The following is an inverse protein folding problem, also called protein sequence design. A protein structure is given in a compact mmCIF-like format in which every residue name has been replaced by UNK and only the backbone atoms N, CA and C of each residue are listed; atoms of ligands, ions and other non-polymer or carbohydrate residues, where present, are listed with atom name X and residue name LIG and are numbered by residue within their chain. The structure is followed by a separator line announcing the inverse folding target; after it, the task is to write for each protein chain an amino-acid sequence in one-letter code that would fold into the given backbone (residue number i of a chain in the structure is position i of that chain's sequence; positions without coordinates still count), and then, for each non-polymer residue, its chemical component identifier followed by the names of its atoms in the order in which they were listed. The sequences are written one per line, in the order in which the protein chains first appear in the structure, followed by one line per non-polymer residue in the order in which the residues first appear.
data_IF_623236768042
#
_entry.id   IF_623236768042
#
_cell.length_a   1.000
_cell.length_b   1.000
_cell.length_c   1.000
_cell.angle_alpha   90.00
_cell.angle_beta   90.00
_cell.angle_gamma   90.00
#
_symmetry.space_group_name_H-M   'P 1'
#
loop_
_entity.id
_entity.type
_entity.pdbx_description
1 polymer ?
#
# COMPACT_ATOMS: atom_id res chain seq x y z
N UNK A 1 -7.79 -19.14 -7.73
CA UNK A 1 -6.75 -19.27 -6.35
C UNK A 1 -7.59 -19.47 -5.12
N UNK A 2 -6.91 -20.62 -4.46
CA UNK A 2 -7.57 -20.61 -2.95
C UNK A 2 -7.36 -19.69 -2.25
N UNK A 3 -8.44 -19.16 -1.82
CA UNK A 3 -8.17 -18.23 -0.90
C UNK A 3 -7.46 -18.14 0.60
N UNK A 4 -5.91 -17.62 0.11
CA UNK A 4 -5.30 -17.13 1.20
C UNK A 4 -5.11 -16.35 1.89
N UNK A 5 -4.59 -16.30 3.15
CA UNK A 5 -4.61 -14.55 3.27
C UNK A 5 -3.00 -13.98 2.29
N UNK A 6 -3.18 -12.32 2.40
CA UNK A 6 -3.08 -11.74 1.65
C UNK A 6 -2.67 -10.28 2.43
N UNK A 7 -1.23 -9.94 2.09
CA UNK A 7 -0.97 -8.83 2.78
C UNK A 7 -1.00 -7.80 1.96
N UNK A 8 -0.84 -6.38 1.94
CA UNK A 8 -1.00 -5.46 1.38
C UNK A 8 -0.48 -4.40 1.89
N UNK A 9 -0.42 -3.03 1.65
CA UNK A 9 -0.34 -1.55 2.17
C UNK A 9 -1.38 -1.04 1.37
N UNK A 10 -2.48 0.16 1.80
CA UNK A 10 -3.22 1.03 0.90
C UNK A 10 -2.57 2.63 1.52
N UNK A 11 -1.96 2.56 2.05
CA UNK A 11 -1.01 4.33 2.07
C UNK A 11 0.22 3.88 2.64
N UNK A 12 1.05 5.32 2.19
CA UNK A 12 2.22 5.65 2.72
C UNK A 12 2.25 7.21 2.50
N UNK A 13 3.59 7.18 3.07
CA UNK A 13 4.24 8.62 2.33
C UNK A 13 4.94 8.57 1.00
N UNK A 14 4.78 9.17 0.02
CA UNK A 14 4.55 9.43 -1.27
C UNK A 14 5.64 11.00 -1.51
N UNK A 15 6.07 11.29 -2.94
CA UNK A 15 6.65 12.12 -2.98
C UNK A 15 5.88 13.50 -3.51
N UNK A 16 4.01 13.36 -3.22
CA UNK A 16 3.10 14.42 -2.92
C UNK A 16 2.49 14.74 -1.16
N UNK A 17 3.27 14.20 -0.75
CA UNK A 17 2.68 14.10 1.07
C UNK A 17 2.18 12.23 1.14
N UNK A 18 1.27 12.49 2.24
CA UNK A 18 0.52 10.81 2.23
C UNK A 18 -0.40 10.47 1.09
N UNK A 19 -0.17 9.34 0.43
CA UNK A 19 -1.25 9.05 -0.24
C UNK A 19 -1.81 7.55 -0.34
N UNK A 20 -3.37 7.36 0.10
CA UNK A 20 -3.75 6.38 0.33
C UNK A 20 -5.02 6.06 -0.41
N UNK A 21 -5.37 4.83 -0.56
CA UNK A 21 -6.27 3.72 -1.52
C UNK A 21 -7.77 3.21 -0.22
N UNK A 22 -8.10 3.79 0.68
CA UNK A 22 -8.92 3.45 1.83
C UNK A 22 -10.25 3.15 1.36
N UNK A 23 -10.42 4.47 0.72
CA UNK A 23 -11.88 5.08 0.08
C UNK A 23 -12.07 3.66 -1.07
N UNK A 24 -11.34 3.76 -1.92
CA UNK A 24 -11.99 3.09 -2.77
C UNK A 24 -11.92 1.23 -2.37
N UNK A 25 -10.49 1.03 -1.58
CA UNK A 25 -10.29 -0.23 -0.63
C UNK A 25 -12.10 -0.76 -0.21
N UNK A 26 -12.79 0.32 0.65
CA UNK A 26 -14.37 0.31 1.25
C UNK A 26 -15.55 0.20 0.51
N UNK A 27 -15.42 0.85 -0.98
CA UNK A 27 -16.04 0.88 -2.08
C UNK A 27 -16.26 -0.72 -2.63
N UNK A 28 -14.96 -1.70 -2.83
CA UNK A 28 -14.78 -2.84 -2.72
C UNK A 28 -15.93 -3.63 -2.19
N UNK A 29 -16.40 -3.50 -1.22
CA UNK A 29 -17.27 -4.32 -0.15
C UNK A 29 -18.74 -3.59 0.46
N UNK A 30 -19.59 -4.92 0.14
CA UNK A 30 -20.66 -4.40 0.61
C UNK A 30 -21.42 -3.97 1.64
N UNK A 31 -20.43 -4.57 2.56
CA UNK A 31 -20.62 -3.65 3.91
C UNK A 31 -19.72 -3.17 4.50
N UNK A 32 -18.85 -2.17 4.40
CA UNK A 32 -17.84 -1.13 4.89
C UNK A 32 -18.29 -0.81 6.64
N UNK A 33 -16.99 -1.40 7.10
CA UNK A 33 -16.99 -0.64 9.07
C UNK A 33 -16.04 0.33 9.12
N UNK A 34 -16.61 1.52 9.61
CA UNK A 34 -15.34 2.37 9.87
C UNK A 34 -15.36 2.22 11.28
N UNK A 35 -13.98 2.30 11.34
CA UNK A 35 -13.55 2.57 12.99
C UNK A 35 -13.30 3.82 13.04
N UNK A 36 -14.26 5.19 13.78
CA UNK A 36 -13.50 5.90 14.10
C UNK A 36 -13.61 6.62 15.45
N UNK A 37 -12.82 7.88 15.69
CA UNK A 37 -12.81 8.33 17.21
C UNK A 37 -11.12 8.08 17.63
N UNK A 38 -10.21 7.17 17.06
CA UNK A 38 -9.57 6.50 17.82
C UNK A 38 -7.92 6.59 17.42
N UNK A 39 -6.95 6.76 18.12
CA UNK A 39 -5.87 6.17 17.52
C UNK A 39 -5.39 4.83 17.64
N UNK A 40 -4.06 4.55 17.13
CA UNK A 40 -3.67 3.43 16.36
C UNK A 40 -3.67 1.88 17.23
N UNK A 41 -3.81 2.49 18.90
CA UNK A 41 -4.05 1.24 19.83
C UNK A 41 -5.74 0.80 20.17
N UNK A 42 -6.60 1.63 19.75
CA UNK A 42 -8.10 1.18 20.11
C UNK A 42 -8.58 0.46 18.52
N UNK A 43 -8.33 1.24 17.53
CA UNK A 43 -8.50 0.32 16.32
C UNK A 43 -8.14 -1.09 15.99
N UNK A 44 -6.19 -0.81 16.38
CA UNK A 44 -5.76 -2.14 16.20
C UNK A 44 -6.10 -3.40 16.93
N UNK A 45 -7.00 -3.01 17.83
CA UNK A 45 -7.39 -4.02 19.12
C UNK A 45 -8.54 -4.36 18.60
N UNK A 46 -9.36 -3.82 17.93
CA UNK A 46 -10.64 -3.96 17.08
C UNK A 46 -10.17 -5.17 16.05
N UNK A 47 -9.81 -4.65 14.96
CA UNK A 47 -9.27 -5.19 13.54
C UNK A 47 -8.25 -6.49 14.36
N UNK A 48 -7.95 -6.95 15.04
CA UNK A 48 -7.09 -7.94 15.86
C UNK A 48 -7.84 -9.00 16.20
N UNK A 49 -9.17 -8.47 16.65
CA UNK A 49 -9.64 -9.42 17.38
C UNK A 49 -10.83 -9.82 16.25
N UNK A 50 -11.08 -9.28 15.04
CA UNK A 50 -11.87 -9.75 14.06
C UNK A 50 -10.71 -10.49 12.72
N UNK A 51 -9.40 -10.60 12.91
CA UNK A 51 -8.68 -11.04 12.13
C UNK A 51 -8.45 -12.40 12.97
N UNK A 52 -8.14 -12.65 14.30
CA UNK A 52 -8.12 -13.85 14.74
C UNK A 52 -9.83 -14.93 14.63
N UNK A 53 -10.50 -14.11 14.44
CA UNK A 53 -11.73 -14.81 14.62
C UNK A 53 -12.03 -15.31 13.08
N UNK A 54 -11.50 -14.46 12.17
CA UNK A 54 -11.66 -15.20 10.92
C UNK A 54 -11.08 -15.95 10.43
N UNK A 55 -9.74 -15.99 11.41
CA UNK A 55 -8.55 -16.89 11.31
C UNK A 55 -9.30 -18.28 11.79
N UNK A 56 -9.82 -18.11 12.62
CA UNK A 56 -10.25 -19.42 13.56
C UNK A 56 -11.50 -20.09 12.61
N UNK A 57 -12.73 -19.53 12.11
CA UNK A 57 -13.54 -20.00 10.70
C UNK A 57 -12.34 -20.18 9.66
N UNK A 58 -11.39 -20.31 9.88
CA UNK A 58 -11.19 -20.44 8.31
C UNK A 58 -11.06 -19.75 6.73
N UNK A 59 -11.55 -19.10 7.36
CA UNK A 59 -11.59 -18.12 5.84
C UNK A 59 -10.69 -16.87 5.45
N UNK A 60 -10.29 -16.52 4.21
CA UNK A 60 -9.20 -16.10 3.76
C UNK A 60 -9.18 -14.84 4.23
N UNK A 61 -8.70 -13.95 4.74
CA UNK A 61 -8.56 -12.41 4.91
C UNK A 61 -7.52 -11.62 4.08
N UNK A 62 -7.78 -10.58 3.24
CA UNK A 62 -7.16 -9.92 2.76
C UNK A 62 -6.82 -8.62 4.25
N UNK A 63 -5.66 -8.62 4.72
CA UNK A 63 -4.66 -8.26 5.88
C UNK A 63 -4.03 -6.46 4.88
N UNK A 64 -4.27 -5.59 5.75
CA UNK A 64 -3.86 -4.29 5.23
C UNK A 64 -2.99 -3.66 6.39
N UNK A 65 -1.78 -4.20 5.93
CA UNK A 65 -0.45 -3.48 7.47
C UNK A 65 -0.68 -1.80 7.16
N UNK A 66 0.05 -1.42 8.28
CA UNK A 66 0.47 -0.15 8.59
C UNK A 66 1.76 0.08 8.12
N UNK A 67 1.69 1.36 7.46
CA UNK A 67 3.32 1.55 6.55
C UNK A 67 4.25 2.45 7.88
N UNK A 68 3.29 3.15 8.73
CA UNK A 68 3.91 3.94 9.83
C UNK A 68 4.15 2.72 11.01
N UNK A 69 3.79 1.61 11.08
CA UNK A 69 4.27 0.73 12.15
C UNK A 69 4.04 -0.33 11.78
N UNK A 70 5.21 -1.16 12.37
CA UNK A 70 4.91 -2.59 11.57
C UNK A 70 4.51 -3.54 12.77
N UNK A 71 4.07 -4.46 12.28
CA UNK A 71 2.94 -5.07 13.00
C UNK A 71 1.64 -4.66 13.09
N UNK A 72 1.50 -3.79 12.77
CA UNK A 72 -0.41 -3.46 12.81
C UNK A 72 -1.27 -3.38 12.00
N UNK A 73 -1.96 -3.12 11.73
CA UNK A 73 -3.08 -3.32 11.20
C UNK A 73 -3.93 -1.59 10.69
N UNK A 74 -4.36 -1.40 9.44
CA UNK A 74 -4.82 -0.20 8.85
C UNK A 74 -6.72 -1.06 8.60
N UNK A 75 -6.28 -1.67 8.23
CA UNK A 75 -7.40 -2.98 7.32
C UNK A 75 -8.12 -4.18 6.77
N UNK A 76 -9.29 -4.73 7.35
CA UNK A 76 -9.25 -5.90 6.87
C UNK A 76 -10.49 -6.33 5.97
N UNK A 77 -10.40 -7.07 5.24
CA UNK A 77 -11.11 -7.54 3.99
C UNK A 77 -11.66 -8.65 3.97
N UNK A 78 -12.56 -9.63 4.28
CA UNK A 78 -13.23 -10.67 4.12
C UNK A 78 -14.45 -10.75 3.04
N UNK A 79 -15.04 -11.57 2.70
CA UNK A 79 -16.02 -11.95 1.92
C UNK A 79 -17.55 -10.97 1.98
N UNK A 80 -16.96 -9.58 1.53
CA UNK A 80 -18.11 -8.55 0.65
C UNK A 80 -18.26 -7.79 2.23
N UNK A 81 -17.06 -7.85 3.35
CA UNK A 81 -17.39 -7.09 4.65
C UNK A 81 -15.70 -6.57 4.58
N UNK A 82 -15.56 -5.14 5.30
CA UNK A 82 -14.35 -4.74 5.86
C UNK A 82 -14.11 -4.25 6.61
N UNK A 83 -12.87 -4.15 7.38
CA UNK A 83 -13.10 -3.20 8.70
C UNK A 83 -11.90 -2.34 8.09
N UNK A 84 -12.05 -1.18 8.32
CA UNK A 84 -10.95 0.37 8.09
C UNK A 84 -11.14 1.38 9.25
N UNK A 85 -9.53 1.09 9.67
CA UNK A 85 -9.47 2.07 10.51
C UNK A 85 -10.19 3.61 10.05
N UNK A 86 -10.41 4.29 10.09
CA UNK A 86 -10.47 5.45 9.81
C UNK A 86 -10.44 7.09 10.40
N UNK A 87 -9.33 6.84 11.07
CA UNK A 87 -8.68 7.94 11.62
C UNK A 87 -7.93 8.35 10.51
N UNK A 88 -7.12 9.57 11.00
CA UNK A 88 -6.65 10.65 9.94
C UNK A 88 -4.73 9.85 10.00
N UNK A 89 -4.22 9.63 9.18
CA UNK A 89 -4.40 10.40 7.57
C UNK A 89 -5.04 9.51 7.04
N UNK A 90 -5.55 8.60 7.16
CA UNK A 90 -6.13 7.25 6.21
C UNK A 90 -8.19 8.03 5.68
N UNK A 91 -8.74 8.31 6.98
CA UNK A 91 -9.94 9.13 6.24
C UNK A 91 -10.75 8.80 5.39
N UNK A 92 -11.42 7.52 5.17
CA UNK A 92 -12.33 6.78 4.58
C UNK A 92 -13.71 8.15 5.32
N UNK A 93 -14.86 7.92 4.28
CA UNK A 93 -15.76 9.20 5.15
C UNK A 93 -17.07 7.81 4.68
N UNK A 94 -17.89 8.06 6.00
CA UNK A 94 -19.62 7.41 5.90
C UNK A 94 -20.20 8.22 5.55
N UNK A 95 -20.50 7.90 3.98
CA UNK A 95 -21.83 8.74 2.75
C UNK A 95 -22.77 8.52 3.26
N UNK A 96 -23.42 7.10 3.70
CA UNK A 96 -24.55 6.76 4.02
C UNK A 96 -24.60 6.19 5.48
N UNK A 97 -24.02 6.72 6.74
CA UNK A 97 -24.05 5.95 8.27
C UNK A 97 -25.46 5.07 8.34
N UNK A 98 -24.82 3.84 8.71
CA UNK A 98 -25.66 2.60 8.84
C UNK A 98 -26.58 2.23 7.97
N UNK A 99 -26.72 2.73 6.86
CA UNK A 99 -27.57 2.54 5.78
C UNK A 99 -26.78 1.58 4.62
N UNK A 100 -25.33 2.10 4.57
CA UNK A 100 -24.41 1.57 3.92
C UNK A 100 -23.26 1.08 4.56
N UNK A 101 -22.57 2.17 4.89
CA UNK A 101 -20.99 2.00 5.86
C UNK A 101 -21.58 1.64 7.35
N UNK A 102 -21.27 0.52 8.15
CA UNK A 102 -21.63 0.63 9.65
C UNK A 102 -20.19 1.87 10.19
N UNK A 103 -20.96 2.31 10.97
CA UNK A 103 -19.62 3.19 11.72
C UNK A 103 -19.46 2.67 13.32
N UNK A 104 -17.80 2.13 13.90
CA UNK A 104 -17.39 2.13 14.99
C UNK A 104 -17.02 2.94 15.80
N UNK A 105 -17.73 3.90 16.58
CA UNK A 105 -17.40 4.64 17.30
C UNK A 105 -15.84 4.26 18.88
N UNK A 106 -15.32 5.06 18.93
CA UNK A 106 -14.25 4.63 19.82
C UNK A 106 -14.26 5.92 20.49
N UNK A 107 -15.09 6.75 20.16
CA UNK A 107 -15.13 8.26 21.24
C UNK A 107 -15.18 8.11 22.65
N UNK A 108 -16.39 7.13 22.65
CA UNK A 108 -16.78 6.83 24.06
C UNK A 108 -16.52 5.87 24.98
N UNK A 109 -15.08 5.14 24.21
CA UNK A 109 -14.17 4.28 24.91
C UNK A 109 -13.44 4.69 25.94
N UNK A 110 -12.96 6.07 25.34
CA UNK A 110 -11.58 6.67 26.59
C UNK A 110 -12.53 7.25 27.99
N UNK A 111 -11.32 7.42 28.50
CA UNK A 111 -11.60 8.89 29.90
C UNK A 111 -11.59 10.02 29.37
N UNK A 112 -12.31 10.39 29.35
CA UNK A 112 -12.57 12.23 28.53
C UNK A 112 -11.65 12.64 29.43
N UNK A 113 -11.86 12.61 30.77
CA UNK A 113 -11.32 13.81 32.10
C UNK A 113 -9.64 12.81 32.02
N UNK A 114 -9.38 11.75 31.58
CA UNK A 114 -7.74 11.72 31.66
C UNK A 114 -7.33 12.63 30.32
N UNK A 115 -7.64 12.05 29.15
CA UNK A 115 -7.48 12.68 28.37
C UNK A 115 -7.51 14.45 27.99
N UNK A 116 -8.67 15.02 28.43
CA UNK A 116 -8.20 16.50 28.96
C UNK A 116 -7.09 16.72 29.58
N UNK A 117 -6.88 15.93 30.55
CA UNK A 117 -5.28 16.20 31.61
C UNK A 117 -4.84 16.26 30.94
N UNK A 118 -4.14 15.72 29.80
CA UNK A 118 -3.39 15.40 29.13
C UNK A 118 -3.17 16.29 27.68
N UNK A 119 -4.03 17.37 27.57
CA UNK A 119 -4.19 18.09 26.47
C UNK A 119 -2.55 18.75 26.10
N UNK A 120 -1.94 19.14 26.73
CA UNK A 120 -1.09 19.99 26.77
C UNK A 120 0.14 19.10 25.88
N UNK A 121 -0.03 18.23 26.49
CA UNK A 121 1.40 16.44 26.20
C UNK A 121 1.08 16.82 24.40
N UNK A 122 -0.20 15.58 24.92
CA UNK A 122 -0.91 15.18 23.74
C UNK A 122 -0.41 15.97 22.39
N UNK A 123 -0.91 17.41 22.38
CA UNK A 123 -1.24 18.59 21.57
C UNK A 123 0.74 18.85 21.12
N UNK A 124 1.70 18.57 22.28
CA UNK A 124 3.14 19.01 22.17
C UNK A 124 3.52 17.50 20.81
N UNK A 125 3.16 16.03 21.29
CA UNK A 125 3.18 15.33 20.94
C UNK A 125 3.26 15.04 19.22
N UNK A 126 1.44 15.63 18.87
CA UNK A 126 1.06 15.55 17.75
C UNK A 126 1.66 16.45 16.46
N UNK A 127 1.68 17.97 17.22
CA UNK A 127 2.59 19.05 16.59
C UNK A 127 4.10 18.06 16.31
N UNK A 128 4.69 17.67 17.20
CA UNK A 128 5.62 17.09 16.71
C UNK A 128 6.25 16.06 16.12
N UNK A 129 5.34 14.97 15.68
CA UNK A 129 5.07 13.84 14.49
C UNK A 129 4.70 14.71 13.38
N UNK A 130 3.59 15.96 13.16
CA UNK A 130 3.73 16.24 11.96
C UNK A 130 4.55 17.30 11.66
N UNK A 131 5.70 18.14 12.17
CA UNK A 131 6.94 18.54 11.89
C UNK A 131 7.41 17.28 11.06
N UNK A 132 7.69 16.48 11.96
CA UNK A 132 8.58 15.27 11.59
C UNK A 132 8.35 14.53 9.94
N UNK A 133 7.19 14.11 10.35
CA UNK A 133 6.29 13.84 8.90
C UNK A 133 6.20 15.00 7.44
N UNK A 134 6.15 16.04 7.45
CA UNK A 134 6.38 17.24 6.51
C UNK A 134 7.39 17.33 6.24
N UNK A 135 8.88 17.24 7.14
CA UNK A 135 9.96 17.05 6.61
C UNK A 135 10.22 16.00 6.05
N UNK A 136 9.85 14.31 6.44
CA UNK A 136 9.98 13.45 5.88
C UNK A 136 9.63 13.13 3.73
N UNK A 137 8.48 14.44 3.72
CA UNK A 137 7.90 14.62 2.79
C UNK A 137 8.97 15.43 2.00
N UNK A 138 8.81 16.33 2.24
CA UNK A 138 10.25 17.43 1.87
C UNK A 138 11.29 16.31 1.16
N UNK A 139 11.87 15.60 1.86
CA UNK A 139 13.35 15.19 1.31
C UNK A 139 12.71 13.76 0.48
N UNK A 140 11.37 13.17 0.56
CA UNK A 140 10.79 12.29 -0.04
C UNK A 140 10.63 13.17 -1.61
N UNK A 141 10.03 14.22 -1.78
CA UNK A 141 10.10 14.88 -2.65
C UNK A 141 11.06 15.23 -3.82
N UNK A 142 12.10 15.88 -2.96
CA UNK A 142 13.32 15.95 -3.73
C UNK A 142 14.49 14.43 -4.05
N UNK A 143 13.89 13.41 -3.23
CA UNK A 143 14.58 12.60 -4.13
C UNK A 143 13.89 11.82 -5.14
N UNK A 144 12.39 11.98 -4.88
CA UNK A 144 11.78 11.78 -6.27
C UNK A 144 12.10 12.70 -7.52
N UNK A 145 12.47 13.53 -6.93
CA UNK A 145 12.81 14.51 -8.50
C UNK A 145 14.26 14.23 -9.32
N UNK A 146 15.37 14.06 -8.23
CA UNK A 146 16.42 13.23 -8.78
C UNK A 146 15.82 11.86 -9.22
N UNK A 147 15.11 11.22 -9.24
CA UNK A 147 14.92 9.93 -9.44
C UNK A 147 14.29 10.05 -11.05
N UNK A 148 13.01 11.22 -10.75
CA UNK A 148 12.41 11.27 -12.22
C UNK A 148 13.00 11.99 -13.22
N UNK A 149 14.12 12.89 -12.47
CA UNK A 149 15.33 13.49 -13.73
C UNK A 149 16.18 12.20 -14.42
N UNK A 150 16.37 11.16 -13.18
CA UNK A 150 17.14 10.03 -14.21
C UNK A 150 15.70 8.94 -14.99
N UNK A 151 14.70 9.24 -14.71
CA UNK A 151 14.04 7.95 -15.61
C UNK A 151 14.01 9.26 -16.92
N UNK A 152 14.18 10.19 -16.80
CA UNK A 152 13.42 10.99 -18.64
C UNK A 152 15.23 10.92 -18.82
N UNK A 153 15.81 10.85 -18.63
CA UNK A 153 17.17 10.88 -19.01
C UNK A 153 17.61 9.70 -19.60
N UNK A 154 16.77 8.43 -19.08
CA UNK A 154 17.11 7.22 -19.81
C UNK A 154 16.00 6.84 -21.11
N UNK A 155 14.39 8.09 -20.39
CA UNK A 155 13.55 7.73 -21.69
C UNK A 155 14.36 8.43 -22.75
N UNK A 156 15.15 9.07 -23.05
CA UNK A 156 15.87 9.84 -23.91
C UNK A 156 16.43 8.88 -24.92
N UNK A 157 17.02 7.91 -24.45
CA UNK A 157 17.17 6.77 -25.03
C UNK A 157 16.63 5.45 -25.00
N UNK A 158 15.29 5.28 -24.64
CA UNK A 158 14.23 4.16 -24.69
C UNK A 158 13.28 3.96 -25.81
N UNK A 159 13.62 2.90 -26.82
CA UNK A 159 12.40 2.70 -27.56
C UNK A 159 11.42 2.43 -27.05
N UNK A 160 10.44 3.27 -26.87
CA UNK A 160 8.66 2.98 -26.11
C UNK A 160 8.03 2.25 -26.94
N UNK A 161 8.53 2.38 -28.99
CA UNK A 161 7.59 1.16 -29.37
C UNK A 161 8.35 0.06 -29.03
N UNK A 162 9.46 -0.40 -29.18
CA UNK A 162 9.84 -1.76 -28.71
C UNK A 162 9.17 -2.02 -26.96
N UNK A 163 8.68 -1.62 -26.13
CA UNK A 163 8.57 -1.62 -24.45
C UNK A 163 7.24 -1.97 -25.56
N UNK A 164 5.72 -0.88 -25.50
CA UNK A 164 4.69 -2.03 -26.04
C UNK A 164 4.66 -2.90 -27.23
N UNK A 165 5.53 -3.01 -28.03
CA UNK A 165 5.46 -4.30 -28.39
C UNK A 165 5.96 -5.81 -27.75
N UNK A 166 6.54 -5.98 -26.80
CA UNK A 166 6.87 -6.27 -25.43
C UNK A 166 5.74 -6.54 -24.61
N UNK A 167 5.47 -5.20 -24.22
CA UNK A 167 3.94 -5.66 -23.68
C UNK A 167 3.34 -6.13 -24.33
N UNK A 168 2.56 -6.11 -25.29
CA UNK A 168 1.53 -6.75 -26.58
C UNK A 168 2.11 -8.36 -26.13
N UNK A 169 3.22 -9.16 -26.38
CA UNK A 169 3.53 -10.25 -26.85
C UNK A 169 3.63 -10.73 -25.59
N UNK A 170 3.73 -10.14 -24.39
CA UNK A 170 3.64 -10.74 -23.53
C UNK A 170 1.99 -10.83 -22.64
N UNK A 171 1.00 -10.07 -22.45
CA UNK A 171 -0.26 -9.95 -22.95
C UNK A 171 -0.73 -10.85 -23.40
N UNK A 172 -0.22 -10.98 -24.71
CA UNK A 172 -0.85 -12.20 -25.68
C UNK A 172 -0.27 -13.77 -25.50
N UNK A 173 1.00 -13.97 -24.72
CA UNK A 173 1.52 -15.23 -23.75
C UNK A 173 0.73 -15.05 -22.96
N UNK A 174 0.46 -14.74 -21.70
CA UNK A 174 -0.12 -14.74 -20.22
C UNK A 174 -1.21 -14.89 -19.73
N UNK A 175 -2.04 -13.64 -20.31
CA UNK A 175 -3.29 -13.24 -20.22
C UNK A 175 -4.49 -13.81 -21.33
N UNK A 176 -4.03 -14.64 -21.38
CA UNK A 176 -5.38 -15.06 -22.62
C UNK A 176 -6.56 -15.52 -22.42
N UNK A 177 -6.52 -15.80 -21.02
CA UNK A 177 -8.06 -15.93 -21.03
C UNK A 177 -9.13 -14.71 -20.46
N UNK A 178 -10.45 -14.55 -20.62
CA UNK A 178 -11.19 -13.99 -20.65
C UNK A 178 -11.86 -13.58 -19.14
N UNK A 179 -11.64 -12.44 -18.31
CA UNK A 179 -12.84 -12.47 -17.03
C UNK A 179 -14.57 -12.35 -17.74
N UNK A 180 -15.31 -11.91 -16.91
CA UNK A 180 -16.35 -11.29 -16.98
C UNK A 180 -16.58 -10.32 -16.95
N UNK A 181 -16.30 -9.18 -15.86
CA UNK A 181 -16.38 -8.13 -15.31
C UNK A 181 -15.76 -7.27 -14.35
N UNK A 182 -14.16 -8.15 -14.65
CA UNK A 182 -13.31 -7.88 -14.23
C UNK A 182 -12.82 -6.00 -13.51
N UNK A 183 -12.26 -5.97 -12.33
CA UNK A 183 -12.14 -4.86 -11.19
C UNK A 183 -10.80 -4.54 -11.03
N UNK A 184 -10.47 -3.00 -11.03
CA UNK A 184 -8.73 -2.66 -10.68
C UNK A 184 -8.92 -2.66 -9.59
N UNK A 185 -8.24 -3.44 -8.75
CA UNK A 185 -8.09 -3.11 -6.99
C UNK A 185 -6.55 -2.15 -6.82
N UNK A 186 -6.74 -1.08 -6.44
CA UNK A 186 -5.32 -0.61 -5.88
C UNK A 186 -4.94 -1.01 -4.92
N UNK A 187 -3.80 -1.70 -4.72
CA UNK A 187 -2.97 -2.12 -3.67
C UNK A 187 -1.59 -1.45 -3.62
N UNK A 188 -0.52 -1.46 -2.71
CA UNK A 188 0.32 -1.42 -2.38
C UNK A 188 1.61 -2.72 -2.01
N UNK A 189 2.35 -3.06 -2.91
CA UNK A 189 2.88 -4.11 -2.60
C UNK A 189 4.24 -3.71 -1.65
N UNK A 190 4.81 -2.55 -1.76
CA UNK A 190 5.55 -1.48 -1.03
C UNK A 190 5.43 -0.28 -0.71
N UNK A 191 5.99 0.14 1.00
CA UNK A 191 5.72 1.48 1.62
C UNK A 191 6.60 2.29 1.94
N UNK A 192 7.11 3.34 2.11
CA UNK A 192 7.83 3.76 2.51
C UNK A 192 7.74 3.86 4.31
N UNK A 193 8.87 3.17 5.08
CA UNK A 193 8.84 3.46 6.23
C UNK A 193 10.03 3.69 6.49
N UNK A 194 10.15 3.88 8.19
CA UNK A 194 11.24 4.57 8.99
C UNK A 194 12.64 3.57 9.01
N UNK A 195 12.02 2.12 8.59
CA UNK A 195 13.45 1.07 8.18
C UNK A 195 13.65 0.98 6.55
N UNK A 196 12.90 1.91 5.94
CA UNK A 196 13.37 1.60 4.46
C UNK A 196 12.49 1.77 3.97
N UNK A 197 12.38 1.35 2.34
CA UNK A 197 11.09 0.75 1.57
C UNK A 197 11.17 -1.08 1.91
N UNK A 198 10.15 -1.23 2.43
CA UNK A 198 9.45 -2.42 2.50
C UNK A 198 8.45 -2.91 1.61
N UNK A 199 8.78 -4.04 1.15
CA UNK A 199 8.14 -4.90 0.50
C UNK A 199 7.80 -6.10 0.82
N UNK A 200 6.30 -6.68 0.85
CA UNK A 200 5.37 -7.16 1.07
C UNK A 200 5.17 -8.65 0.09
N UNK A 201 6.58 -10.02 0.04
CA UNK A 201 6.40 -10.92 -1.19
C UNK A 201 5.45 -11.55 -0.59
N UNK A 202 4.49 -11.65 0.35
CA UNK A 202 3.67 -12.87 0.82
C UNK A 202 2.44 -13.18 -0.01
N UNK A 203 2.13 -12.10 -1.26
CA UNK A 203 1.48 -12.07 -2.34
C UNK A 203 1.64 -12.82 -3.40
N UNK A 204 3.06 -12.68 -3.65
CA UNK A 204 3.73 -13.63 -4.65
C UNK A 204 3.85 -14.72 -4.39
N UNK A 205 4.55 -15.26 -3.39
CA UNK A 205 5.06 -16.29 -3.01
C UNK A 205 4.08 -17.77 -3.46
N UNK A 206 2.48 -17.60 -3.88
CA UNK A 206 1.80 -18.48 -3.86
C UNK A 206 1.48 -18.44 -5.76
N UNK A 207 2.02 -17.24 -6.80
CA UNK A 207 2.18 -17.22 -7.53
C UNK A 207 2.51 -18.29 -8.79
N UNK A 208 1.69 -18.74 -9.61
CA UNK A 208 2.48 -19.55 -10.18
C UNK A 208 3.18 -19.26 -11.49
N UNK A 209 3.10 -18.38 -12.00
CA UNK A 209 3.79 -17.65 -13.07
C UNK A 209 4.06 -16.11 -12.77
N UNK A 210 5.28 -16.13 -12.29
CA UNK A 210 5.87 -14.87 -12.48
C UNK A 210 6.94 -14.33 -13.20
N UNK A 211 6.67 -13.09 -13.76
CA UNK A 211 7.66 -12.53 -14.39
C UNK A 211 8.17 -11.17 -13.81
N UNK A 212 9.36 -10.74 -13.83
CA UNK A 212 9.97 -9.89 -13.09
C UNK A 212 10.77 -8.88 -14.42
N UNK A 213 10.44 -7.88 -14.41
CA UNK A 213 10.89 -6.89 -15.74
C UNK A 213 11.86 -6.11 -14.73
N UNK A 214 13.13 -6.42 -15.14
CA UNK A 214 14.49 -5.50 -14.66
C UNK A 214 14.48 -4.20 -15.10
N UNK A 215 13.77 -3.11 -14.20
CA UNK A 215 14.58 -2.40 -14.90
C UNK A 215 14.32 -0.93 -13.67
N UNK A 216 16.00 -0.98 -13.52
CA UNK A 216 16.80 0.30 -12.28
C UNK A 216 15.95 1.92 -12.20
N UNK A 217 15.55 2.09 -13.50
CA UNK A 217 15.23 3.31 -13.41
C UNK A 217 13.61 3.82 -13.89
N UNK A 218 12.79 2.79 -13.82
CA UNK A 218 11.34 2.74 -14.38
C UNK A 218 10.86 2.97 -15.89
N UNK A 219 11.70 3.10 -16.43
CA UNK A 219 11.96 4.05 -18.00
C UNK A 219 10.67 3.14 -18.76
N UNK A 220 11.08 1.77 -18.35
CA UNK A 220 10.11 1.02 -19.82
C UNK A 220 9.50 0.42 -19.02
N UNK A 221 9.59 -0.19 -17.66
CA UNK A 221 8.77 -0.95 -17.10
C UNK A 221 6.98 -0.28 -16.83
N UNK A 222 6.82 0.77 -16.94
CA UNK A 222 5.67 1.41 -16.30
C UNK A 222 5.17 1.05 -17.85
N UNK A 223 5.68 1.42 -18.60
CA UNK A 223 5.00 1.36 -20.53
C UNK A 223 4.37 0.12 -20.57
N UNK A 224 5.32 -0.85 -20.21
CA UNK A 224 5.22 -2.32 -20.53
C UNK A 224 3.63 -2.94 -19.59
N UNK A 225 3.34 -2.48 -18.16
CA UNK A 225 2.63 -2.54 -17.19
C UNK A 225 1.04 -2.05 -17.77
N UNK A 226 1.54 -0.63 -18.15
CA UNK A 226 -0.02 -0.20 -18.56
C UNK A 226 -0.08 -0.76 -19.96
N UNK A 227 0.37 -0.90 -21.10
CA UNK A 227 0.01 -1.99 -21.73
C UNK A 227 -0.85 -3.55 -21.39
N UNK A 228 0.23 -4.40 -20.60
CA UNK A 228 -0.76 -5.20 -19.82
C UNK A 228 -1.95 -4.91 -19.09
N UNK A 229 -2.06 -4.12 -18.49
CA UNK A 229 -3.79 -3.75 -17.82
C UNK A 229 -4.05 -3.42 -18.67
N UNK A 230 -3.77 -2.17 -19.68
CA UNK A 230 -5.14 -2.03 -20.59
C UNK A 230 -5.25 -3.47 -21.35
N UNK A 231 -4.50 -3.97 -21.83
CA UNK A 231 -5.01 -5.98 -22.22
C UNK A 231 -6.08 -6.36 -21.23
N UNK A 232 -5.53 -6.44 -20.09
CA UNK A 232 -6.14 -7.15 -18.90
C UNK A 232 -7.89 -6.47 -19.12
N UNK A 233 -7.69 -4.91 -19.10
CA UNK A 233 -8.94 -4.57 -18.73
C UNK A 233 -10.25 -4.66 -20.14
N UNK A 234 -9.49 -4.77 -20.61
CA UNK A 234 -10.57 -5.17 -22.21
C UNK A 234 -11.04 -6.11 -22.07
N UNK A 235 -10.16 -7.58 -21.53
CA UNK A 235 -10.44 -9.01 -21.67
C UNK A 235 -11.89 -9.18 -20.04
N UNK A 236 -11.74 -7.87 -19.14
CA UNK A 236 -12.61 -8.55 -17.57
C UNK A 236 -11.83 -9.06 -17.21
N UNK A 237 -10.66 -9.10 -17.21
CA UNK A 237 -9.91 -9.68 -15.91
C UNK A 237 -9.28 -8.89 -14.52
N UNK A 238 -9.95 -8.92 -13.57
CA UNK A 238 -9.51 -9.11 -11.94
C UNK A 238 -8.12 -8.33 -12.03
N UNK A 239 -7.54 -7.25 -11.84
CA UNK A 239 -6.40 -6.68 -11.67
C UNK A 239 -6.05 -6.03 -10.40
N UNK A 240 -5.34 -6.58 -9.87
CA UNK A 240 -4.60 -5.62 -8.67
C UNK A 240 -3.06 -5.12 -9.14
N UNK A 241 -3.78 -3.79 -9.63
CA UNK A 241 -2.35 -2.84 -9.66
C UNK A 241 -1.64 -2.11 -8.26
N UNK A 242 -0.73 -2.27 -8.45
CA UNK A 242 0.28 -1.79 -7.34
C UNK A 242 1.28 -0.44 -7.45
N UNK A 243 1.33 0.98 -7.65
CA UNK A 243 1.55 2.01 -7.94
C UNK A 243 3.13 1.81 -7.33
N UNK A 244 4.09 2.52 -7.82
CA UNK A 244 5.27 2.98 -6.98
C UNK A 244 5.11 3.82 -5.55
N UNK A 245 5.27 3.29 -4.70
CA UNK A 245 5.22 4.34 -3.53
C UNK A 245 5.25 5.66 -3.17
N UNK A 246 6.70 5.75 -3.34
CA UNK A 246 7.38 6.92 -4.20
C UNK A 246 6.78 7.84 -5.40
N UNK A 247 6.55 7.27 -5.88
CA UNK A 247 5.73 7.91 -6.98
C UNK A 247 4.69 7.50 -8.07
N UNK A 248 3.60 7.84 -6.88
CA UNK A 248 2.06 6.80 -7.17
C UNK A 248 1.49 6.97 -8.46
N UNK A 249 1.94 7.84 -9.81
CA UNK A 249 1.18 7.74 -10.90
C UNK A 249 2.20 6.97 -11.63
N UNK A 250 3.24 6.32 -11.51
CA UNK A 250 4.12 5.18 -11.68
C UNK A 250 3.87 3.73 -11.60
N UNK A 251 3.33 2.90 -12.43
CA UNK A 251 2.74 1.32 -12.27
C UNK A 251 4.26 0.92 -11.87
N UNK A 252 3.93 -0.13 -10.83
CA UNK A 252 5.41 -1.29 -10.21
C UNK A 252 5.04 -2.17 -10.64
N UNK A 253 3.91 -2.67 -10.07
CA UNK A 253 3.38 -4.09 -10.25
C UNK A 253 2.15 -4.41 -10.91
N UNK A 254 1.78 -5.64 -11.15
CA UNK A 254 0.39 -6.21 -11.34
C UNK A 254 -0.27 -7.58 -11.03
N UNK A 255 -0.95 -7.84 -10.79
CA UNK A 255 -1.03 -9.43 -10.34
C UNK A 255 -2.53 -9.45 -10.90
N UNK A 256 -2.62 -10.61 -11.69
CA UNK A 256 -4.06 -10.87 -12.05
C UNK A 256 -4.49 -12.54 -11.25
N UNK A 257 -5.22 -12.29 -10.27
CA UNK A 257 -5.47 -13.66 -9.48
C UNK A 257 -6.03 -14.54 -10.11
N UNK A 258 -6.98 -14.98 -10.81
CA UNK A 258 -7.77 -15.32 -12.08
C UNK A 258 -6.99 -16.86 -12.43
N UNK A 259 -5.53 -16.01 -12.90
CA UNK A 259 -4.36 -16.49 -13.87
C UNK A 259 -3.49 -17.38 -13.19
N UNK A 260 -3.41 -16.52 -11.48
CA UNK A 260 -2.43 -16.84 -10.91
C UNK A 260 -0.92 -16.39 -11.89
N UNK A 261 -1.07 -15.17 -12.07
CA UNK A 261 -0.48 -14.37 -12.94
C UNK A 261 0.68 -13.15 -12.55
N UNK A 262 1.56 -12.61 -12.22
CA UNK A 262 1.99 -11.46 -11.66
C UNK A 262 3.30 -10.97 -12.64
N UNK A 263 3.05 -10.05 -12.94
CA UNK A 263 3.84 -8.88 -13.27
C UNK A 263 4.85 -7.82 -12.46
N UNK A 264 6.03 -7.92 -12.02
CA UNK A 264 6.81 -7.18 -11.28
C UNK A 264 7.58 -6.55 -11.72
N UNK A 265 8.39 -5.30 -10.94
CA UNK A 265 9.37 -4.68 -11.19
C UNK A 265 10.13 -4.82 -10.26
N UNK A 266 11.93 -5.15 -10.53
CA UNK A 266 12.92 -5.66 -9.77
C UNK A 266 13.92 -4.30 -10.14
N UNK A 267 14.10 -3.35 -8.83
CA UNK A 267 14.76 -2.30 -8.74
C UNK A 267 15.88 -3.04 -7.14
N UNK A 268 16.66 -1.96 -6.98
CA UNK A 268 17.48 -1.69 -5.97
C UNK A 268 16.83 -1.82 -4.66
N UNK A 269 15.35 -1.45 -4.64
CA UNK A 269 14.80 -1.32 -3.13
C UNK A 269 13.87 -2.76 -3.18
N UNK A 270 13.36 -3.51 -4.30
CA UNK A 270 13.22 -4.66 -4.42
C UNK A 270 13.81 -5.81 -5.21
N UNK A 271 14.75 -6.40 -5.43
CA UNK A 271 15.27 -7.46 -6.38
C UNK A 271 15.16 -8.27 -5.91
N UNK A 272 15.07 -9.43 -4.67
CA UNK A 272 14.67 -10.48 -4.85
C UNK A 272 12.84 -11.24 -4.49
N UNK A 273 12.74 -12.15 -5.28
CA UNK A 273 11.63 -12.67 -5.77
C UNK A 273 11.62 -13.97 -5.96
N UNK A 274 10.59 -14.65 -5.11
CA UNK A 274 10.33 -16.13 -4.80
C UNK A 274 10.31 -16.86 -5.94
N UNK A 275 10.57 -18.04 -5.91
CA UNK A 275 11.04 -19.36 -6.74
C UNK A 275 12.17 -18.59 -7.79
N UNK A 276 11.46 -18.93 -9.28
CA UNK A 276 12.49 -19.12 -10.45
C UNK A 276 11.88 -18.31 -11.33
N UNK A 277 11.55 -17.15 -11.47
CA UNK A 277 11.18 -16.36 -11.87
C UNK A 277 11.54 -15.61 -13.23
N UNK A 278 11.06 -15.74 -14.49
CA UNK A 278 11.38 -15.37 -15.42
C UNK A 278 11.36 -14.08 -15.66
N UNK A 279 12.92 -13.37 -15.57
CA UNK A 279 13.23 -12.28 -15.56
C UNK A 279 13.59 -11.67 -16.83
N UNK A 280 13.37 -10.47 -17.32
CA UNK A 280 13.84 -9.47 -18.35
C UNK A 280 14.17 -8.03 -18.62
N UNK A 281 15.20 -8.31 -18.58
CA UNK A 281 15.97 -6.91 -18.65
C UNK A 281 15.43 -5.77 -19.68
N UNK A 282 14.92 -4.75 -19.00
CA UNK A 282 13.75 -3.86 -19.65
C UNK A 282 15.36 -2.89 -20.71
N UNK A 283 16.59 -2.84 -20.08
CA UNK A 283 17.68 -2.38 -20.64
C UNK A 283 17.89 -3.01 -22.53
N UNK A 284 16.84 -3.53 -23.00
CA UNK A 284 16.97 -4.47 -24.15
C UNK A 284 16.06 -3.49 -24.77
N UNK A 285 15.51 -2.42 -24.62
CA UNK A 285 14.64 -1.54 -25.57
C UNK A 285 15.16 -0.49 -25.20
N UNK A 286 16.61 0.13 -24.65
CA UNK A 286 16.94 1.47 -24.63
C UNK A 286 18.82 1.27 -25.45
N UNK A 287 19.13 2.48 -25.51
CA UNK A 287 20.32 2.18 -26.88
C UNK A 287 21.26 2.17 -25.52
N UNK A 288 22.12 1.83 -25.73
CA UNK A 288 23.28 1.64 -24.69
C UNK A 288 24.24 2.24 -24.44
N UNK A 289 24.75 2.95 -25.66
CA UNK A 289 25.62 4.44 -25.82
C UNK A 289 25.01 5.48 -25.07
N UNK A 290 23.97 5.63 -25.37
CA UNK A 290 23.24 6.81 -24.78
C UNK A 290 22.98 6.49 -23.57
N UNK A 291 22.97 5.79 -22.97
CA UNK A 291 22.83 5.20 -21.55
C UNK A 291 24.01 5.44 -20.68
N UNK A 292 25.18 4.85 -21.21
CA UNK A 292 26.72 5.16 -20.99
C UNK A 292 27.00 6.53 -20.91
N UNK A 293 26.84 7.49 -22.45
CA UNK A 293 27.11 8.69 -22.11
C UNK A 293 26.41 9.44 -20.55
N UNK A 294 25.30 9.13 -20.53
CA UNK A 294 24.86 9.79 -19.13
C UNK A 294 25.34 9.24 -17.96
N UNK A 295 25.55 7.92 -18.16
CA UNK A 295 26.24 7.15 -16.60
C UNK A 295 26.85 7.75 -15.55
N UNK A 296 27.16 8.71 -15.36
CA UNK A 296 27.85 10.03 -14.41
C UNK A 296 27.03 10.57 -13.62
N UNK A 297 25.85 10.94 -14.61
CA UNK A 297 24.49 12.29 -14.12
C UNK A 297 23.93 11.05 -13.19
N UNK A 298 23.10 9.94 -14.16
CA UNK A 298 22.69 9.20 -13.55
C UNK A 298 23.18 8.21 -12.13
N UNK A 299 24.19 8.38 -11.98
CA UNK A 299 24.92 7.86 -10.83
C UNK A 299 25.24 8.96 -9.86
N UNK A 300 25.00 10.00 -10.33
CA UNK A 300 25.09 11.02 -8.95
C UNK A 300 24.20 11.26 -8.65
N UNK A 301 22.73 11.58 -9.64
CA UNK A 301 21.40 11.54 -9.02
C UNK A 301 20.82 10.70 -8.03
N UNK A 302 21.28 9.34 -8.36
CA UNK A 302 20.92 8.09 -7.46
C UNK A 302 21.44 8.29 -6.49
N UNK A 303 22.88 8.42 -6.28
CA UNK A 303 23.87 8.99 -4.50
C UNK A 303 23.07 10.11 -3.93
N UNK A 304 22.41 10.86 -4.17
CA UNK A 304 21.90 12.01 -3.74
C UNK A 304 20.22 11.59 -3.56
N UNK A 305 19.81 10.88 -4.24
CA UNK A 305 18.49 10.84 -3.73
C UNK A 305 18.50 9.48 -2.61
N UNK A 306 19.71 8.63 -2.32
CA UNK A 306 19.88 7.89 -1.07
C UNK A 306 20.28 8.56 -0.12
N UNK A 307 20.80 9.76 -0.68
CA UNK A 307 21.38 10.36 1.12
C UNK A 307 19.87 11.12 1.53
N UNK A 308 19.20 12.11 0.54
CA UNK A 308 18.00 12.05 1.16
C UNK A 308 17.07 11.17 1.76
N UNK A 309 16.60 9.80 0.86
CA UNK A 309 16.32 8.72 1.41
C UNK A 309 16.61 8.13 3.02
N UNK A 310 17.66 8.54 2.98
CA UNK A 310 18.38 8.17 4.37
C UNK A 310 17.44 9.69 5.68
N UNK A 311 17.60 10.75 4.44
CA UNK A 311 16.85 11.36 5.78
C UNK A 311 15.19 11.18 5.96
N UNK A 312 14.90 10.90 5.02
CA UNK A 312 13.31 10.75 5.27
C UNK A 312 12.90 9.29 5.73
N UNK A 313 13.89 8.44 6.06
CA UNK A 313 13.34 7.55 7.11
C UNK A 313 14.19 7.80 8.63
N UNK A 314 14.84 8.73 8.85
CA UNK A 314 15.08 9.62 9.75
C UNK A 314 14.13 9.77 10.62
N UNK A 315 13.47 11.00 9.61
CA UNK A 315 12.44 11.75 10.03
C UNK A 315 11.02 11.13 10.20
N UNK A 316 10.97 9.84 9.62
CA UNK A 316 9.81 9.02 9.81
C UNK A 316 10.39 8.15 10.95
N UNK A 317 11.24 8.34 11.34
CA UNK A 317 11.13 7.15 12.85
C UNK A 317 11.15 8.16 13.96
N UNK A 318 11.38 9.60 13.67
CA UNK A 318 10.88 10.55 14.95
C UNK A 318 9.38 10.98 14.88
N UNK A 319 9.11 10.69 13.83
CA UNK A 319 7.61 10.78 13.26
C UNK A 319 6.63 9.85 14.78
N UNK A 320 6.76 8.68 14.03
CA UNK A 320 6.83 7.06 14.58
C UNK A 320 7.08 7.29 15.74
N UNK A 321 8.06 7.79 16.88
CA UNK A 321 8.10 7.69 18.31
C UNK A 321 7.02 9.06 18.56
N UNK A 322 7.07 9.92 18.09
CA UNK A 322 5.77 11.06 18.91
C UNK A 322 4.51 10.26 18.54
N UNK A 323 4.24 9.78 17.93
CA UNK A 323 2.54 8.67 17.45
C UNK A 323 2.91 7.61 18.76
N UNK A 324 4.03 7.19 18.73
CA UNK A 324 3.68 5.90 19.96
C UNK A 324 3.41 6.70 21.34
N UNK A 325 4.06 7.96 21.61
CA UNK A 325 3.89 8.48 22.84
C UNK A 325 2.64 8.85 23.33
N UNK A 326 1.86 9.48 22.07
CA UNK A 326 0.29 9.16 21.57
C UNK A 326 -0.55 8.11 22.11
N UNK A 327 -0.24 7.70 21.08
CA UNK A 327 -1.13 6.04 21.94
C UNK A 327 -0.85 5.50 22.92
N UNK A 328 0.47 5.71 23.63
CA UNK A 328 0.14 5.42 25.19
C UNK A 328 -0.65 6.11 25.85
N UNK A 329 -0.96 7.60 25.93
CA UNK A 329 -1.47 8.34 26.28
C UNK A 329 -2.97 7.71 26.13
N UNK A 330 -3.54 7.40 24.83
CA UNK A 330 -4.86 6.98 24.38
C UNK A 330 -4.74 5.45 25.18
N UNK A 331 -4.03 4.77 24.75
CA UNK A 331 -3.97 3.45 25.51
C UNK A 331 -4.14 3.21 26.74
N UNK A 332 -3.83 3.86 27.95
CA UNK A 332 -3.79 4.45 29.22
C UNK A 332 -5.38 4.97 29.51
N UNK A 333 -6.13 5.84 28.87
CA UNK A 333 -7.48 6.07 28.80
C UNK A 333 -8.10 5.31 28.43
N UNK A 334 -7.97 4.11 28.18
CA UNK A 334 -8.91 3.18 27.38
C UNK A 334 -9.84 2.40 28.39
N UNK A 335 -11.23 2.77 27.93
CA UNK A 335 -12.05 1.84 29.00
C UNK A 335 -12.70 0.22 28.80
N UNK A 336 -12.28 -0.38 29.47
CA UNK A 336 -11.66 -1.70 28.73
C UNK A 336 -13.13 -2.74 28.70
N UNK A 337 -14.39 -2.25 29.26
CA UNK A 337 -15.48 -2.82 28.94
C UNK A 337 -16.29 -2.08 27.48
N UNK A 338 -15.83 -0.89 27.05
CA UNK A 338 -16.10 -0.35 26.30
C UNK A 338 -15.46 -1.16 24.76
N UNK A 339 -14.08 -1.05 24.77
CA UNK A 339 -13.39 -1.88 23.94
C UNK A 339 -13.82 -2.83 23.75
N UNK A 340 -13.79 -3.60 24.87
CA UNK A 340 -14.53 -5.43 24.58
C UNK A 340 -15.36 -5.37 24.02
N UNK A 341 -16.50 -4.47 23.99
CA UNK A 341 -18.30 -4.44 23.40
C UNK A 341 -18.11 -4.38 21.82
N UNK A 342 -17.41 -3.17 21.55
CA UNK A 342 -16.99 -2.93 20.36
C UNK A 342 -16.00 -3.84 19.67
N UNK A 343 -15.05 -4.97 20.02
CA UNK A 343 -14.54 -5.80 19.55
C UNK A 343 -15.47 -7.05 19.38
N UNK A 344 -16.68 -7.21 19.74
CA UNK A 344 -17.49 -8.09 20.02
C UNK A 344 -18.79 -7.84 18.72
N UNK A 345 -18.89 -6.41 19.06
CA UNK A 345 -20.15 -5.79 17.52
C UNK A 345 -18.90 -6.14 16.37
N UNK A 346 -18.02 -5.90 16.01
CA UNK A 346 -16.89 -5.92 15.36
C UNK A 346 -17.23 -7.46 14.93
N UNK A 347 -17.12 -8.04 15.59
CA UNK A 347 -17.02 -9.85 15.16
C UNK A 347 -18.46 -10.30 14.80
N UNK A 348 -19.75 -9.57 14.88
CA UNK A 348 -20.95 -10.33 14.71
C UNK A 348 -21.06 -9.64 13.29
N UNK A 349 -20.59 -8.17 12.93
CA UNK A 349 -20.51 -7.67 12.04
C UNK A 349 -19.70 -8.52 10.59
N UNK A 350 -18.67 -8.61 11.08
CA UNK A 350 -17.79 -9.93 10.65
C UNK A 350 -18.35 -11.51 9.97
N UNK A 351 -19.29 -11.93 10.33
CA UNK A 351 -20.51 -13.20 10.86
C UNK A 351 -21.42 -12.68 9.46
N UNK A 352 -21.43 -11.66 9.48
CA UNK A 352 -22.52 -10.81 8.23
C UNK A 352 -22.09 -11.67 7.08
N UNK A 353 -23.13 -13.17 6.55
CA UNK A 353 -22.90 -13.07 5.00
C UNK A 353 -23.22 -12.13 4.09
N UNK A 354 -22.43 -12.02 3.08
CA UNK A 354 -22.72 -10.73 2.10
C UNK A 354 -23.53 -11.13 1.16
N UNK A 355 -25.25 -11.40 1.81
CA UNK A 355 -26.07 -12.26 1.07
C UNK A 355 -27.67 -11.14 1.46
N UNK A 356 -27.38 -9.99 1.49
CA UNK A 356 -28.56 -9.22 1.55
C UNK A 356 -28.05 -8.17 0.16
#
# INVERSE_FOLDING_TARGET
MQARDCSFYLGGLSCGGYRGYFQEFADEFSVPVLIEGGFSSGAGKILEAVRQQLAQSGQCVETICCSAYAGKLDALGCKGVCFVNATSPHAPKAVLPTAVEQVLSLYDAYDQKMLVSKREELTAWTESGDRAFRRAARYLTAAASLLRENEQAVLTCTDLSKAEQLGRALAKRYLRENGANGRVHMRLLSAVTSDGIRFLPDVIRPIETLVVLEDEYGASADCILRVLQQHATERGLDIIACPCPVRPKHLEHLIFPQLSTAFVTANRYHSEYPGNPRRIHCTRVSEKSGLRVRRARLRFNRKMAEELMAQVFGALTEAGEAQKAVDAIYSAAEIPEQIEKLCLRAKELSSLDAGL
#
